data_IF_132891879694
#
_entry.id   IF_132891879694
#
_cell.length_a   1.000
_cell.length_b   1.000
_cell.length_c   1.000
_cell.angle_alpha   90.00
_cell.angle_beta   90.00
_cell.angle_gamma   90.00
#
_symmetry.space_group_name_H-M   'P 1'
#
loop_
_entity.id
_entity.type
_entity.pdbx_description
1 polymer ?
#
# COMPACT_ATOMS: atom_id res chain seq x y z
N UNK A 1 31.51 38.79 21.64
CA UNK A 1 31.90 37.80 20.54
C UNK A 1 31.32 36.38 21.02
N UNK A 2 30.99 35.35 21.93
CA UNK A 2 30.20 34.50 22.28
C UNK A 2 28.38 34.68 22.36
N UNK A 3 28.02 35.62 22.67
CA UNK A 3 26.21 36.19 22.31
C UNK A 3 26.06 35.92 20.76
N UNK A 4 27.18 36.66 19.89
CA UNK A 4 27.07 36.97 18.28
C UNK A 4 27.02 35.14 17.52
N UNK A 5 28.14 34.65 18.31
CA UNK A 5 28.27 33.34 17.71
C UNK A 5 27.57 32.44 17.49
N UNK A 6 26.73 32.41 19.02
CA UNK A 6 25.45 31.86 19.63
C UNK A 6 24.46 32.42 18.46
N UNK A 7 24.43 32.99 18.36
CA UNK A 7 22.95 33.83 17.65
C UNK A 7 23.21 33.39 15.60
N UNK A 8 24.52 33.11 15.33
CA UNK A 8 24.37 32.83 14.62
C UNK A 8 24.23 31.34 14.10
N UNK A 9 25.12 30.58 14.80
CA UNK A 9 25.13 29.22 14.82
C UNK A 9 23.46 28.82 15.01
N UNK A 10 22.58 29.58 15.89
CA UNK A 10 20.71 29.07 15.59
C UNK A 10 20.02 29.68 14.57
N UNK A 11 20.78 30.86 13.67
CA UNK A 11 20.28 30.72 12.45
C UNK A 11 20.24 30.25 11.36
N UNK A 12 21.72 29.10 11.28
CA UNK A 12 22.21 28.43 10.91
C UNK A 12 21.30 26.82 10.86
N UNK A 13 21.31 26.65 11.85
CA UNK A 13 20.30 25.73 12.07
C UNK A 13 18.80 25.48 11.92
N UNK A 14 18.48 27.44 11.97
CA UNK A 14 17.32 27.69 11.24
C UNK A 14 16.72 27.67 9.99
N UNK A 15 17.53 27.88 9.26
CA UNK A 15 18.09 27.32 7.96
C UNK A 15 18.03 26.02 7.23
N UNK A 16 19.01 24.89 7.96
CA UNK A 16 19.10 24.16 7.71
C UNK A 16 17.93 23.24 8.18
N UNK A 17 17.11 23.77 8.71
CA UNK A 17 15.72 22.58 9.00
C UNK A 17 14.44 23.40 8.10
N UNK A 18 14.69 25.24 7.83
CA UNK A 18 13.67 25.18 6.49
C UNK A 18 13.90 24.53 5.15
N UNK A 19 15.11 24.02 4.98
CA UNK A 19 15.85 23.35 3.38
C UNK A 19 14.74 21.97 4.17
N UNK A 20 14.94 21.06 4.79
CA UNK A 20 14.71 19.72 4.94
C UNK A 20 13.28 19.73 5.13
N UNK A 21 12.46 20.82 5.76
CA UNK A 21 11.36 20.94 5.66
C UNK A 21 11.00 21.44 4.13
N UNK A 22 11.26 21.66 3.46
CA UNK A 22 11.27 22.15 1.88
C UNK A 22 11.18 20.19 1.32
N UNK A 23 12.51 20.32 1.76
CA UNK A 23 12.79 18.23 1.05
C UNK A 23 11.87 17.79 1.62
N UNK A 24 11.30 17.69 2.91
CA UNK A 24 10.18 16.84 3.03
C UNK A 24 8.79 17.20 2.49
N UNK A 25 8.39 17.95 2.33
CA UNK A 25 7.05 18.67 1.25
C UNK A 25 7.30 18.18 -0.23
N UNK A 26 8.56 17.96 -0.34
CA UNK A 26 8.54 17.70 -2.32
C UNK A 26 8.74 15.85 -2.26
N UNK A 27 9.45 15.52 -1.22
CA UNK A 27 9.14 13.84 -0.81
C UNK A 27 8.24 13.78 -0.51
N UNK A 28 7.30 14.37 0.51
CA UNK A 28 5.93 13.59 0.81
C UNK A 28 4.67 14.13 -0.24
N UNK A 29 5.11 15.05 -1.18
CA UNK A 29 3.90 14.84 -2.23
C UNK A 29 4.29 14.33 -3.38
N UNK A 30 5.51 13.64 -3.80
CA UNK A 30 6.00 12.80 -4.61
C UNK A 30 4.75 12.13 -5.18
N UNK A 31 3.95 11.23 -4.27
CA UNK A 31 2.94 10.41 -4.79
C UNK A 31 1.82 10.89 -5.76
N UNK A 32 1.87 12.57 -6.09
CA UNK A 32 0.98 13.20 -6.95
C UNK A 32 2.02 13.36 -8.23
N UNK A 33 2.89 12.56 -8.56
CA UNK A 33 4.26 13.09 -9.75
C UNK A 33 3.27 11.63 -10.67
N UNK A 34 3.44 12.09 -11.52
CA UNK A 34 2.74 11.21 -12.56
C UNK A 34 3.98 9.99 -12.87
N UNK A 35 3.62 8.96 -12.36
CA UNK A 35 5.42 8.04 -12.42
C UNK A 35 5.68 7.70 -14.02
N UNK A 36 4.80 7.35 -15.00
CA UNK A 36 5.11 7.42 -15.86
C UNK A 36 6.00 8.14 -17.19
N UNK A 37 5.94 9.69 -16.34
CA UNK A 37 6.84 10.77 -16.77
C UNK A 37 8.06 10.83 -15.76
N UNK A 38 7.80 10.37 -14.84
CA UNK A 38 8.97 10.78 -13.57
C UNK A 38 9.03 9.86 -12.55
N UNK A 39 9.51 8.32 -13.13
CA UNK A 39 9.40 7.11 -12.29
C UNK A 39 10.11 7.43 -10.91
N UNK A 40 11.37 8.02 -11.03
CA UNK A 40 12.65 8.65 -9.90
C UNK A 40 12.31 9.51 -8.74
N UNK A 41 11.30 10.40 -9.31
CA UNK A 41 10.71 11.72 -8.23
C UNK A 41 9.21 11.13 -7.67
N UNK A 42 8.89 10.23 -8.47
CA UNK A 42 7.38 9.49 -7.85
C UNK A 42 8.01 8.49 -6.63
N UNK A 43 8.93 7.80 -6.52
CA UNK A 43 9.60 6.94 -6.01
C UNK A 43 10.39 7.70 -4.53
N UNK A 44 10.45 8.80 -4.75
CA UNK A 44 11.49 9.93 -3.47
C UNK A 44 10.79 10.13 -2.37
N UNK A 45 9.21 9.52 -2.62
CA UNK A 45 8.31 9.22 -1.58
C UNK A 45 8.68 8.15 -0.39
N UNK A 46 9.94 7.02 -0.89
CA UNK A 46 10.03 6.01 0.34
C UNK A 46 11.29 7.34 0.69
N UNK A 47 11.53 7.84 0.74
CA UNK A 47 12.52 8.52 1.62
C UNK A 47 12.06 9.73 2.71
N UNK A 48 10.65 9.65 2.98
CA UNK A 48 9.52 10.51 3.38
C UNK A 48 9.63 10.59 5.11
N UNK A 49 9.82 8.90 5.35
CA UNK A 49 9.54 8.84 6.78
C UNK A 49 11.60 8.92 7.39
N UNK A 50 12.17 8.75 6.40
CA UNK A 50 13.71 9.55 6.85
C UNK A 50 13.56 11.20 7.42
N UNK A 51 13.12 12.14 6.67
CA UNK A 51 12.97 13.37 6.59
C UNK A 51 12.09 13.49 7.40
N UNK A 52 10.99 12.50 8.12
CA UNK A 52 10.18 12.79 9.37
C UNK A 52 11.08 12.28 10.39
N UNK A 53 11.85 12.00 10.50
CA UNK A 53 12.79 11.79 11.34
C UNK A 53 13.70 12.74 11.81
N UNK A 54 14.61 13.26 10.63
CA UNK A 54 15.29 14.28 10.57
C UNK A 54 14.38 15.48 11.25
N UNK A 55 13.40 15.91 11.07
CA UNK A 55 12.63 16.85 11.11
C UNK A 55 11.93 16.97 13.04
N UNK A 56 12.33 15.86 13.38
CA UNK A 56 11.91 14.99 14.68
C UNK A 56 13.20 15.68 15.69
N UNK A 57 14.18 15.33 15.10
CA UNK A 57 15.46 16.22 15.90
C UNK A 57 15.72 16.89 15.72
N UNK A 58 15.28 17.71 14.73
CA UNK A 58 15.28 19.33 14.47
C UNK A 58 14.21 19.78 15.81
N UNK A 59 13.49 19.32 16.04
CA UNK A 59 11.93 19.55 17.06
C UNK A 59 12.89 19.67 18.28
N UNK A 60 13.54 18.27 18.84
CA UNK A 60 14.13 17.94 19.74
C UNK A 60 15.24 18.71 20.45
N UNK A 61 16.56 19.45 19.47
CA UNK A 61 17.26 20.51 19.15
C UNK A 61 16.75 21.58 19.94
N UNK A 62 15.46 22.09 18.81
CA UNK A 62 14.68 23.67 19.12
C UNK A 62 14.13 23.24 21.40
N UNK A 63 13.49 22.11 21.00
CA UNK A 63 13.27 22.00 22.76
C UNK A 63 14.44 22.50 23.85
N UNK A 64 15.74 22.05 23.32
CA UNK A 64 16.27 21.91 24.01
C UNK A 64 17.32 23.40 24.24
N UNK A 65 17.25 23.98 22.92
CA UNK A 65 18.16 24.75 22.73
C UNK A 65 18.13 26.26 22.60
N UNK A 66 16.32 26.36 22.26
CA UNK A 66 15.56 27.61 22.19
C UNK A 66 14.30 27.06 21.73
N UNK A 67 13.45 27.34 22.97
CA UNK A 67 12.00 26.63 22.65
C UNK A 67 11.37 27.18 21.62
N UNK A 68 11.51 28.73 21.07
CA UNK A 68 10.74 29.43 20.06
C UNK A 68 10.94 28.95 18.68
N UNK A 69 12.00 28.50 18.84
CA UNK A 69 12.32 27.58 17.54
C UNK A 69 11.76 26.85 17.34
N UNK A 70 10.73 26.09 18.01
CA UNK A 70 10.27 24.74 18.55
C UNK A 70 8.87 24.76 16.68
N UNK A 71 8.68 26.74 16.81
CA UNK A 71 7.25 26.94 15.22
C UNK A 71 7.65 26.00 14.36
N UNK A 72 9.35 25.65 13.79
CA UNK A 72 9.93 25.68 12.42
C UNK A 72 9.54 24.31 12.13
N UNK A 73 10.24 23.02 12.71
CA UNK A 73 9.31 21.89 12.13
C UNK A 73 8.22 21.86 12.61
N UNK A 74 7.25 22.51 13.54
CA UNK A 74 6.02 22.37 13.91
C UNK A 74 4.97 22.35 12.60
N UNK A 75 5.17 23.76 11.80
CA UNK A 75 4.82 24.22 10.89
C UNK A 75 5.39 23.20 10.09
N UNK A 76 6.32 22.14 9.72
CA UNK A 76 6.74 21.38 8.89
C UNK A 76 5.83 20.32 8.84
N UNK A 77 5.52 19.67 10.24
CA UNK A 77 4.43 18.79 10.49
C UNK A 77 2.99 19.49 9.64
N UNK A 78 2.46 20.43 9.86
CA UNK A 78 1.34 21.00 9.55
C UNK A 78 1.30 20.62 8.03
N UNK A 79 2.25 21.31 7.46
CA UNK A 79 2.40 21.38 5.70
C UNK A 79 2.33 20.24 5.31
N UNK A 80 2.91 19.16 6.27
CA UNK A 80 2.78 17.79 5.61
C UNK A 80 1.95 16.69 6.16
N UNK A 81 0.92 17.36 7.00
CA UNK A 81 0.08 16.69 7.95
C UNK A 81 -0.75 15.41 6.56
N UNK A 82 -0.88 15.94 5.50
CA UNK A 82 -1.39 14.32 4.27
C UNK A 82 -0.67 13.38 3.95
N UNK A 83 0.66 13.55 3.80
CA UNK A 83 1.90 12.93 3.71
C UNK A 83 2.04 11.83 4.72
N UNK A 84 1.76 12.44 6.23
CA UNK A 84 1.94 11.48 7.59
C UNK A 84 1.07 10.99 7.89
N UNK A 85 -0.24 11.47 7.40
CA UNK A 85 -1.07 10.50 7.88
C UNK A 85 -1.38 9.22 7.19
N UNK A 86 -1.14 9.38 5.02
CA UNK A 86 -0.58 8.22 4.90
C UNK A 86 0.49 6.99 4.94
N UNK A 87 1.62 7.79 5.74
CA UNK A 87 2.65 6.50 6.05
C UNK A 87 2.68 5.93 8.14
N UNK A 88 1.45 7.37 8.65
CA UNK A 88 1.10 6.72 9.87
C UNK A 88 -0.09 6.59 10.02
N UNK A 89 -0.73 6.23 9.69
CA UNK A 89 -2.13 5.98 9.57
C UNK A 89 -3.07 6.17 11.17
N UNK A 90 -3.39 6.93 11.65
CA UNK A 90 -4.35 6.93 12.43
C UNK A 90 -5.57 6.88 12.52
N UNK A 91 -6.59 5.32 12.13
CA UNK A 91 -7.50 4.92 12.02
C UNK A 91 -8.22 4.57 13.91
N UNK A 92 -9.26 5.53 14.26
CA UNK A 92 -9.70 5.20 14.98
C UNK A 92 -10.91 4.14 15.23
N UNK A 93 -10.60 2.90 15.53
CA UNK A 93 -11.87 2.09 15.48
C UNK A 93 -13.37 2.70 15.97
N UNK A 94 -14.33 2.09 14.85
CA UNK A 94 -15.93 2.68 14.80
C UNK A 94 -16.62 1.55 15.07
N UNK A 95 -17.53 1.46 15.63
CA UNK A 95 -18.22 0.18 15.10
C UNK A 95 -18.89 0.18 13.82
N UNK A 96 -18.45 -0.99 12.88
CA UNK A 96 -19.24 -0.58 12.00
C UNK A 96 -21.25 -0.60 11.93
N UNK A 97 -22.14 -0.06 10.64
CA UNK A 97 -23.01 0.26 10.70
C UNK A 97 -23.40 -0.97 10.88
N UNK A 98 -25.10 -1.39 10.95
CA UNK A 98 -26.08 -2.17 10.61
C UNK A 98 -26.07 -2.49 9.17
N UNK A 99 -25.69 -3.54 9.17
CA UNK A 99 -24.95 -4.36 7.77
C UNK A 99 -24.34 -3.97 6.79
N UNK A 100 -22.82 -3.46 7.57
CA UNK A 100 -22.11 -2.96 6.56
C UNK A 100 -21.49 -5.01 6.24
N UNK A 101 -21.01 -4.56 5.01
CA UNK A 101 -20.03 -5.48 4.54
C UNK A 101 -18.95 -5.56 4.61
N UNK A 102 -18.02 -6.29 5.32
CA UNK A 102 -16.96 -6.99 5.83
C UNK A 102 -15.97 -7.45 4.51
N UNK A 103 -14.76 -6.23 4.12
CA UNK A 103 -14.01 -6.66 3.38
C UNK A 103 -12.56 -7.29 3.91
N UNK A 104 -12.10 -8.51 3.48
CA UNK A 104 -10.68 -8.50 3.94
C UNK A 104 -9.69 -9.17 2.48
N UNK A 105 -8.74 -7.89 2.41
CA UNK A 105 -7.59 -8.52 1.24
C UNK A 105 -6.52 -8.49 1.50
N UNK A 106 -6.25 -10.04 1.23
CA UNK A 106 -4.87 -10.71 1.84
C UNK A 106 -4.01 -11.11 0.55
N UNK A 107 -2.34 -10.82 0.83
CA UNK A 107 -1.65 -11.51 -0.34
C UNK A 107 -1.36 -13.11 0.54
N UNK A 108 -1.36 -14.15 0.27
CA UNK A 108 -1.79 -15.37 0.88
C UNK A 108 0.09 -15.93 0.52
N UNK A 109 0.48 -15.39 -0.49
CA UNK A 109 2.04 -15.94 -0.80
C UNK A 109 1.95 -17.24 -1.14
N UNK A 110 0.91 -18.01 -2.30
CA UNK A 110 1.08 -18.84 -2.65
C UNK A 110 0.14 -19.90 -1.44
N UNK A 111 -0.39 -19.47 -0.19
CA UNK A 111 -0.25 -20.28 0.94
C UNK A 111 0.86 -20.87 1.65
N UNK A 112 2.04 -20.09 1.41
CA UNK A 112 3.39 -21.05 1.95
C UNK A 112 3.62 -19.90 3.32
N UNK A 113 4.37 -20.49 3.86
CA UNK A 113 5.33 -19.86 5.32
C UNK A 113 6.71 -19.32 4.60
N UNK A 114 6.89 -18.07 5.65
CA UNK A 114 7.91 -17.35 4.98
C UNK A 114 9.24 -18.15 5.84
N UNK A 115 8.61 -19.40 6.40
CA UNK A 115 10.12 -20.13 6.79
C UNK A 115 10.01 -21.20 5.81
N UNK A 116 11.33 -21.78 5.49
CA UNK A 116 11.17 -22.91 4.75
C UNK A 116 10.83 -24.63 5.22
N UNK A 117 10.63 -24.58 6.22
CA UNK A 117 10.11 -26.01 6.82
C UNK A 117 8.81 -26.41 7.68
N UNK A 118 7.78 -25.59 7.34
CA UNK A 118 6.50 -25.30 7.38
C UNK A 118 5.23 -25.35 6.66
N UNK A 119 5.28 -26.30 5.96
CA UNK A 119 4.59 -26.32 4.50
C UNK A 119 2.97 -26.62 5.05
N UNK A 120 2.74 -27.83 5.91
CA UNK A 120 1.33 -27.65 6.84
C UNK A 120 0.91 -27.52 7.08
N UNK A 121 1.10 -26.39 7.88
CA UNK A 121 0.18 -25.84 8.72
C UNK A 121 -0.05 -24.52 8.25
N UNK A 122 0.41 -24.03 7.37
CA UNK A 122 0.30 -22.71 6.59
C UNK A 122 -1.08 -22.73 6.17
N UNK A 123 -1.38 -23.61 5.21
CA UNK A 123 -2.40 -23.33 4.78
C UNK A 123 -4.07 -23.29 5.72
N UNK A 124 -3.75 -24.51 6.45
CA UNK A 124 -4.65 -24.51 7.46
C UNK A 124 -5.10 -22.97 8.43
N UNK A 125 -3.62 -22.52 8.98
CA UNK A 125 -3.62 -21.36 9.36
C UNK A 125 -4.28 -19.96 8.83
N UNK A 126 -3.61 -19.82 7.39
CA UNK A 126 -4.64 -18.68 6.80
C UNK A 126 -6.10 -18.97 5.86
N UNK A 127 -6.38 -20.52 6.25
CA UNK A 127 -8.07 -20.39 5.75
C UNK A 127 -8.56 -20.03 7.59
N UNK A 128 -7.51 -20.84 8.49
CA UNK A 128 -8.61 -20.34 9.91
C UNK A 128 -8.53 -19.02 10.38
N UNK A 129 -7.46 -17.98 9.84
CA UNK A 129 -7.02 -17.12 9.59
C UNK A 129 -8.41 -15.83 9.28
N UNK A 130 -8.66 -16.25 7.96
CA UNK A 130 -9.79 -15.95 6.48
C UNK A 130 -11.29 -16.05 7.33
N UNK A 131 -11.24 -17.39 8.15
CA UNK A 131 -12.90 -17.92 8.58
C UNK A 131 -13.04 -16.66 10.12
N UNK A 132 -11.90 -16.67 10.66
CA UNK A 132 -12.13 -16.20 11.79
C UNK A 132 -12.10 -14.36 12.19
N UNK A 133 -11.78 -14.00 10.70
CA UNK A 133 -11.76 -12.60 10.49
C UNK A 133 -13.02 -12.20 9.87
N UNK A 134 -14.03 -13.35 10.20
CA UNK A 134 -15.40 -12.70 9.92
C UNK A 134 -15.65 -12.26 8.40
N UNK A 135 -15.17 -11.70 7.64
CA UNK A 135 -15.66 -11.47 6.35
C UNK A 135 -16.37 -11.40 5.91
N UNK A 136 -17.10 -11.02 4.61
CA UNK A 136 -18.22 -11.37 3.77
C UNK A 136 -17.35 -11.63 2.69
N UNK A 137 -16.71 -11.07 2.27
CA UNK A 137 -15.71 -11.18 0.81
C UNK A 137 -14.41 -10.97 1.30
N UNK A 138 -13.29 -12.11 0.35
CA UNK A 138 -11.97 -11.99 0.75
C UNK A 138 -11.32 -11.57 -0.78
N UNK A 139 -10.46 -10.92 -0.88
CA UNK A 139 -9.69 -10.24 -2.23
C UNK A 139 -8.43 -10.89 -1.42
N UNK A 140 -8.13 -12.38 -2.19
CA UNK A 140 -6.98 -13.11 -2.48
C UNK A 140 -5.61 -12.52 -3.25
N UNK A 141 -4.69 -12.26 -2.97
CA UNK A 141 -3.85 -11.94 -4.24
C UNK A 141 -2.76 -13.39 -3.90
N UNK A 142 -1.71 -13.78 -4.52
CA UNK A 142 -1.00 -14.74 -4.62
C UNK A 142 -1.83 -16.28 -3.84
N UNK A 143 -2.78 -16.29 -4.52
CA UNK A 143 -3.36 -17.49 -3.85
C UNK A 143 -3.29 -18.86 -3.97
N UNK A 144 -2.49 -19.10 -4.80
CA UNK A 144 -1.86 -20.40 -5.22
C UNK A 144 -2.81 -21.50 -6.10
N UNK A 145 -2.71 -22.80 -6.77
CA UNK A 145 -3.43 -23.74 -6.75
C UNK A 145 -4.43 -24.27 -5.01
N UNK A 146 -6.10 -23.70 -5.79
CA UNK A 146 -7.00 -23.63 -4.42
C UNK A 146 -6.70 -25.16 -3.92
N UNK A 147 -6.53 -24.39 -2.42
CA UNK A 147 -6.86 -25.21 -1.29
C UNK A 147 -7.79 -25.86 -1.28
N UNK A 148 -7.75 -27.44 -1.14
CA UNK A 148 -9.03 -28.26 -1.27
C UNK A 148 -9.55 -27.62 0.46
N UNK A 149 -10.37 -26.65 -0.06
CA UNK A 149 -11.34 -25.98 1.23
C UNK A 149 -12.01 -26.57 1.61
N UNK A 150 -11.99 -27.06 3.17
CA UNK A 150 -13.04 -28.39 3.90
C UNK A 150 -13.86 -27.53 3.77
N UNK A 151 -15.33 -28.30 4.33
CA UNK A 151 -16.56 -27.86 3.91
C UNK A 151 -16.98 -27.04 5.19
N UNK A 152 -16.20 -26.38 6.08
CA UNK A 152 -16.49 -25.41 6.86
C UNK A 152 -16.22 -24.11 5.94
N UNK A 153 -14.68 -23.76 5.24
CA UNK A 153 -14.71 -23.17 4.98
C UNK A 153 -15.70 -22.88 3.27
N UNK A 154 -15.97 -23.62 2.68
CA UNK A 154 -17.63 -23.80 1.55
C UNK A 154 -18.51 -23.38 1.91
N UNK A 155 -18.92 -23.53 3.19
CA UNK A 155 -19.81 -23.45 4.09
C UNK A 155 -19.71 -21.97 4.08
N UNK A 156 -18.72 -21.19 4.61
CA UNK A 156 -18.93 -19.75 4.98
C UNK A 156 -19.02 -18.96 3.69
N UNK A 157 -18.15 -19.73 2.49
CA UNK A 157 -17.80 -18.88 1.09
C UNK A 157 -18.14 -19.61 0.10
N UNK A 158 -19.41 -20.09 -0.04
CA UNK A 158 -20.28 -21.11 -1.40
C UNK A 158 -19.69 -20.19 -2.87
N UNK A 159 -19.18 -19.43 -2.68
CA UNK A 159 -18.92 -18.55 -4.18
C UNK A 159 -17.43 -18.09 -4.35
N UNK A 160 -16.25 -18.87 -4.76
CA UNK A 160 -15.43 -18.76 -4.93
C UNK A 160 -15.11 -19.06 -6.74
N UNK A 161 -14.00 -17.44 -7.06
CA UNK A 161 -14.13 -17.46 -8.19
C UNK A 161 -12.64 -17.05 -8.64
N UNK A 162 -11.68 -17.46 -9.54
CA UNK A 162 -10.34 -17.39 -9.42
C UNK A 162 -9.84 -16.82 -10.41
N UNK A 163 -8.56 -16.22 -10.97
CA UNK A 163 -8.28 -15.83 -12.43
C UNK A 163 -6.74 -15.84 -12.37
N UNK A 164 -6.32 -16.43 -13.70
CA UNK A 164 -4.87 -16.67 -14.05
C UNK A 164 -4.33 -15.99 -14.91
N UNK A 165 -3.25 -15.07 -15.17
CA UNK A 165 -2.62 -14.47 -16.47
C UNK A 165 -2.09 -15.98 -17.50
N UNK A 166 -2.65 -15.35 -18.25
CA UNK A 166 -1.57 -16.41 -19.40
C UNK A 166 -0.09 -16.62 -19.62
N UNK A 167 0.42 -17.34 -18.92
CA UNK A 167 1.65 -17.29 -18.89
C UNK A 167 2.26 -17.40 -17.64
N UNK A 168 1.61 -16.62 -16.62
CA UNK A 168 1.82 -15.62 -15.07
C UNK A 168 1.86 -16.77 -14.32
N UNK A 169 2.23 -17.28 -12.90
CA UNK A 169 2.10 -17.78 -11.88
C UNK A 169 1.19 -17.55 -10.90
N UNK A 170 0.88 -16.39 -10.38
CA UNK A 170 -0.13 -15.67 -9.65
C UNK A 170 -1.68 -15.71 -10.23
N UNK A 171 -2.29 -16.51 -8.92
CA UNK A 171 -3.77 -16.39 -9.11
C UNK A 171 -4.19 -14.92 -8.05
N UNK A 172 -5.51 -14.46 -8.53
CA UNK A 172 -6.06 -13.63 -8.02
C UNK A 172 -7.19 -14.02 -7.82
N UNK A 173 -7.74 -14.34 -6.41
CA UNK A 173 -9.16 -14.95 -5.83
C UNK A 173 -9.72 -14.11 -5.38
N UNK A 174 -11.60 -14.35 -5.84
CA UNK A 174 -12.35 -13.85 -4.56
C UNK A 174 -13.05 -14.79 -4.39
N UNK A 175 -13.20 -14.97 -2.88
CA UNK A 175 -13.92 -15.47 -1.90
C UNK A 175 -15.17 -14.91 -1.37
N UNK A 176 -16.27 -15.51 -1.28
CA UNK A 176 -17.55 -14.62 -1.07
C UNK A 176 -18.63 -15.72 -0.90
N UNK A 177 -19.24 -14.58 0.57
CA UNK A 177 -20.87 -15.24 0.45
C UNK A 177 -21.53 -14.61 -0.18
N UNK A 178 -21.64 -14.04 -1.46
CA UNK A 178 -22.52 -13.53 -2.02
C UNK A 178 -22.31 -13.94 -3.99
N UNK A 179 -23.74 -14.37 -4.98
CA UNK A 179 -23.21 -14.67 -5.62
C UNK A 179 -22.27 -13.69 -6.79
N UNK A 180 -20.94 -14.43 -7.06
CA UNK A 180 -20.33 -13.88 -8.02
C UNK A 180 -20.77 -13.87 -9.46
N UNK A 181 -21.08 -13.12 -10.35
CA UNK A 181 -21.92 -13.04 -11.57
C UNK A 181 -20.96 -13.19 -12.60
N UNK A 182 -19.98 -12.62 -12.68
CA UNK A 182 -18.40 -12.62 -13.54
C UNK A 182 -17.18 -12.15 -12.87
N UNK A 183 -16.34 -12.24 -13.49
CA UNK A 183 -15.19 -11.57 -13.67
C UNK A 183 -14.54 -11.10 -14.94
N UNK A 184 -13.57 -10.07 -14.91
CA UNK A 184 -13.08 -8.90 -15.53
C UNK A 184 -11.36 -9.34 -15.38
N UNK A 185 -10.72 -9.55 -15.84
CA UNK A 185 -9.28 -9.46 -16.37
C UNK A 185 -9.02 -8.22 -16.81
N UNK A 186 -8.26 -7.08 -16.08
CA UNK A 186 -7.71 -6.02 -16.78
C UNK A 186 -6.27 -6.18 -16.59
N UNK A 187 -5.97 -6.65 -17.92
CA UNK A 187 -4.94 -7.14 -18.47
C UNK A 187 -4.03 -5.01 -19.22
N UNK A 188 -2.68 -5.44 -18.55
CA UNK A 188 -1.65 -4.50 -18.67
C UNK A 188 -0.51 -5.34 -18.43
N UNK A 189 0.96 -4.50 -18.95
CA UNK A 189 2.12 -5.23 -18.93
C UNK A 189 2.81 -5.56 -17.41
N UNK A 190 3.01 -6.44 -17.80
CA UNK A 190 3.17 -7.14 -16.61
C UNK A 190 3.82 -8.71 -16.63
N UNK A 191 4.94 -9.11 -16.45
CA UNK A 191 4.96 -10.69 -16.49
C UNK A 191 3.93 -11.87 -15.72
N UNK A 192 3.65 -11.23 -14.51
CA UNK A 192 3.04 -12.10 -13.35
C UNK A 192 2.01 -11.40 -12.93
N UNK A 193 2.05 -10.10 -12.70
CA UNK A 193 0.61 -9.41 -11.85
C UNK A 193 -0.29 -9.11 -12.61
N UNK A 194 -1.61 -8.87 -11.97
CA UNK A 194 -2.66 -8.73 -12.56
C UNK A 194 -3.78 -8.08 -11.88
N UNK A 195 -4.99 -7.29 -12.12
CA UNK A 195 -5.92 -6.64 -11.76
C UNK A 195 -7.31 -7.72 -12.42
N UNK A 196 -7.81 -8.13 -11.32
CA UNK A 196 -9.17 -8.48 -11.99
C UNK A 196 -10.83 -7.97 -11.16
N UNK A 197 -11.37 -7.20 -12.00
CA UNK A 197 -12.69 -6.46 -11.76
C UNK A 197 -13.63 -7.54 -11.84
N UNK A 198 -14.26 -8.53 -9.95
CA UNK A 198 -15.28 -9.20 -10.03
C UNK A 198 -16.65 -8.44 -10.04
N UNK A 199 -17.37 -9.22 -10.55
CA UNK A 199 -18.81 -8.36 -10.35
C UNK A 199 -20.15 -9.14 -9.67
N UNK A 200 -20.56 -9.08 -8.54
CA UNK A 200 -21.93 -9.97 -7.49
C UNK A 200 -22.58 -9.24 -7.12
N UNK A 201 -23.58 -9.99 -7.20
CA UNK A 201 -24.85 -9.60 -6.65
C UNK A 201 -25.03 -9.67 -5.10
N UNK A 202 -24.64 -8.24 -4.52
CA UNK A 202 -25.33 -7.66 -3.16
C UNK A 202 -26.51 -7.87 -2.42
N UNK A 203 -26.87 -8.24 -2.11
CA UNK A 203 -28.67 -8.37 -1.89
C UNK A 203 -29.61 -7.74 -3.20
N UNK A 204 -29.22 -8.05 -4.04
CA UNK A 204 -30.50 -7.54 -5.12
C UNK A 204 -29.54 -6.60 -5.88
N UNK A 205 -27.77 -5.77 -5.26
CA UNK A 205 -27.36 -5.03 -6.11
C UNK A 205 -25.89 -5.55 -6.74
N UNK A 206 -26.22 -5.04 -7.89
CA UNK A 206 -24.61 -5.03 -8.60
C UNK A 206 -23.37 -4.51 -7.86
N UNK A 207 -22.71 -5.01 -7.71
CA UNK A 207 -21.37 -4.44 -6.74
C UNK A 207 -19.94 -4.98 -7.62
N UNK A 208 -19.11 -4.18 -7.95
CA UNK A 208 -17.92 -4.28 -8.01
C UNK A 208 -16.84 -4.37 -7.66
N UNK A 209 -16.25 -5.56 -7.20
CA UNK A 209 -14.89 -5.45 -6.53
C UNK A 209 -13.98 -6.07 -7.01
N UNK A 210 -13.06 -4.73 -7.07
CA UNK A 210 -11.47 -4.77 -8.41
C UNK A 210 -10.79 -5.32 -7.30
N UNK A 211 -9.78 -6.43 -7.07
CA UNK A 211 -8.78 -7.04 -6.70
C UNK A 211 -7.65 -7.07 -7.15
N UNK A 212 -6.37 -6.33 -6.49
CA UNK A 212 -5.61 -5.55 -7.52
C UNK A 212 -4.22 -6.44 -7.03
N UNK A 213 -3.22 -7.30 -7.72
CA UNK A 213 -2.02 -7.68 -7.69
C UNK A 213 -1.07 -6.72 -8.51
N UNK A 214 -0.61 -5.83 -7.92
CA UNK A 214 0.56 -5.12 -8.35
C UNK A 214 2.11 -5.17 -8.54
N UNK A 215 2.37 -4.96 -9.47
CA UNK A 215 3.99 -5.20 -9.69
C UNK A 215 4.53 -4.52 -8.24
N UNK A 216 5.91 -5.55 -7.65
CA UNK A 216 6.73 -5.51 -6.40
C UNK A 216 7.44 -4.40 -7.07
N UNK A 217 8.29 -3.13 -5.83
CA UNK A 217 9.07 -2.50 -6.28
C UNK A 217 10.67 -3.70 -6.21
N UNK A 218 10.17 -5.03 -6.31
CA UNK A 218 11.79 -5.78 -6.20
C UNK A 218 12.64 -4.97 -5.33
N UNK A 219 12.34 -4.77 -4.10
CA UNK A 219 13.47 -4.26 -2.94
C UNK A 219 13.65 -5.59 -1.94
N UNK A 220 14.85 -6.43 -3.08
CA UNK A 220 14.86 -7.42 -2.40
C UNK A 220 16.24 -7.37 -1.17
N UNK A 221 16.02 -8.03 0.09
CA UNK A 221 17.28 -7.64 1.06
C UNK A 221 18.52 -8.34 0.75
N UNK A 222 18.54 -8.81 -0.59
CA UNK A 222 20.25 -9.72 -1.22
C UNK A 222 20.48 -8.11 -1.80
N UNK A 223 19.99 -7.23 -2.52
CA UNK A 223 20.77 -6.61 -3.17
C UNK A 223 21.18 -5.09 -2.05
N UNK A 224 22.73 -5.50 -2.08
CA UNK A 224 23.52 -4.50 -1.31
C UNK A 224 23.93 -3.26 -1.83
N UNK A 225 23.34 -3.19 -3.06
CA UNK A 225 23.05 -1.83 -3.38
C UNK A 225 21.77 -0.91 -3.55
N UNK A 226 21.16 -1.20 -2.58
CA UNK A 226 19.75 -1.17 -2.55
C UNK A 226 19.07 0.26 -2.24
N UNK A 227 19.80 1.57 -1.70
CA UNK A 227 19.40 2.54 -2.04
C UNK A 227 19.43 3.53 -3.52
N UNK A 228 20.81 2.98 -4.20
CA UNK A 228 20.90 3.39 -5.40
C UNK A 228 20.05 2.94 -6.27
N UNK A 229 19.50 1.74 -6.32
CA UNK A 229 18.50 0.97 -7.22
C UNK A 229 17.02 1.38 -7.00
N UNK A 230 16.99 1.65 -5.40
CA UNK A 230 15.94 2.45 -4.99
C UNK A 230 15.23 3.73 -5.15
N UNK A 231 16.61 4.67 -5.94
CA UNK A 231 16.25 5.58 -6.69
C UNK A 231 16.52 5.81 -7.91
N UNK A 232 16.97 4.66 -8.66
CA UNK A 232 17.20 4.50 -9.79
C UNK A 232 15.66 3.59 -10.19
N UNK A 233 14.70 3.12 -9.65
CA UNK A 233 13.53 2.67 -10.07
C UNK A 233 13.60 1.19 -11.30
N UNK A 234 12.51 0.58 -11.54
CA UNK A 234 12.50 -0.18 -12.58
C UNK A 234 11.45 0.71 -13.52
N UNK A 235 11.97 1.02 -14.20
CA UNK A 235 11.07 2.34 -14.63
C UNK A 235 9.54 1.19 -15.88
N UNK A 236 10.22 0.50 -15.64
CA UNK A 236 9.30 -0.64 -16.91
C UNK A 236 8.02 -1.05 -15.50
N UNK A 237 8.14 -1.04 -13.91
CA UNK A 237 7.44 -1.86 -13.16
C UNK A 237 6.48 -0.48 -12.45
N UNK A 238 7.01 0.72 -12.45
CA UNK A 238 6.86 2.04 -12.04
C UNK A 238 5.69 2.58 -13.20
N UNK A 239 6.30 2.66 -14.28
CA UNK A 239 4.70 2.30 -15.41
C UNK A 239 4.41 1.38 -15.67
N UNK A 240 3.97 0.08 -15.62
CA UNK A 240 3.14 -0.93 -15.40
C UNK A 240 2.15 -0.72 -13.88
N UNK A 241 2.19 0.10 -13.11
CA UNK A 241 1.51 0.22 -11.91
C UNK A 241 1.11 1.51 -12.55
N UNK A 242 1.28 2.23 -12.95
CA UNK A 242 0.80 3.92 -13.11
C UNK A 242 -0.74 3.72 -14.49
N UNK A 243 -0.23 2.51 -15.02
CA UNK A 243 -1.19 1.83 -16.25
C UNK A 243 -2.43 1.17 -15.53
N UNK A 244 -1.79 0.51 -14.63
CA UNK A 244 -2.76 -0.17 -13.87
C UNK A 244 -4.10 0.55 -13.05
N UNK A 245 -3.27 1.43 -12.51
CA UNK A 245 -4.29 2.65 -11.78
C UNK A 245 -5.04 3.21 -12.45
N UNK A 246 -4.75 3.63 -13.72
CA UNK A 246 -5.61 4.23 -14.98
C UNK A 246 -6.95 3.71 -15.49
N UNK A 247 -6.32 1.83 -15.62
CA UNK A 247 -7.46 1.18 -16.30
C UNK A 247 -8.39 1.09 -15.07
N UNK A 248 -8.18 0.68 -13.81
CA UNK A 248 -9.02 0.32 -12.82
C UNK A 248 -10.03 2.11 -12.65
N UNK A 249 -9.60 3.21 -12.72
CA UNK A 249 -10.23 4.43 -12.66
C UNK A 249 -11.17 4.34 -13.10
N UNK A 250 -10.73 4.05 -14.73
CA UNK A 250 -11.46 3.70 -15.73
C UNK A 250 -12.87 2.83 -15.75
N UNK A 251 -12.31 1.57 -15.33
CA UNK A 251 -13.13 0.55 -14.71
C UNK A 251 -14.19 1.28 -13.81
N UNK A 252 -14.02 1.88 -12.81
CA UNK A 252 -14.45 2.42 -11.35
C UNK A 252 -15.76 3.53 -12.23
N UNK A 253 -15.35 4.33 -13.46
CA UNK A 253 -15.83 5.24 -13.51
C UNK A 253 -17.10 4.74 -14.56
N UNK A 254 -16.98 3.47 -15.32
CA UNK A 254 -17.22 3.23 -16.06
C UNK A 254 -18.56 2.09 -15.37
N UNK A 255 -18.53 1.70 -14.17
CA UNK A 255 -19.80 0.98 -13.28
C UNK A 255 -20.77 2.22 -12.33
N UNK A 256 -20.32 3.21 -12.30
CA UNK A 256 -21.48 4.09 -12.21
C UNK A 256 -22.50 4.47 -12.71
N UNK A 257 -22.09 4.46 -14.32
CA UNK A 257 -23.13 4.49 -14.81
C UNK A 257 -23.76 3.17 -15.56
#
# INVERSE_FOLDING_TARGET
MIAKLKKFSLQMVAGANAVTILLMLLVGYSGHIDPTNHPTLANAGLLFPAFIAINAAFLFFWVVFKLKGVIIPFVGYILCYGPMRTYIPANIPHDPPVGAIKLLSYNTQNYHSMKPYVDTFSNDSIAAYILQSGADIVCVQEGGHALDFDSTFRAKYPYIMEEKKKGGSDVVALYSRFPILRSQLIDYESEGNMSVGFYLNVNGQKVLIVNNHLESNALDNDDKSGFGNLIKGDLNKDMARAESARLIDKLAAASKK
#
